data_IF_414533109404
#
_entry.id   IF_414533109404
#
_cell.length_a   1.000
_cell.length_b   1.000
_cell.length_c   1.000
_cell.angle_alpha   90.00
_cell.angle_beta   90.00
_cell.angle_gamma   90.00
#
_symmetry.space_group_name_H-M   'P 1'
#
loop_
_entity.id
_entity.type
_entity.pdbx_description
1 polymer ?
#
# COMPACT_ATOMS: atom_id res chain seq x y z
N UNK A 1 -1.80 -14.25 7.34
CA UNK A 1 -0.71 -13.65 8.08
C UNK A 1 -1.54 -13.43 9.79
N UNK A 2 -0.76 -14.06 10.87
CA UNK A 2 -1.58 -14.41 12.63
C UNK A 2 -0.26 -13.39 13.11
N UNK A 3 -0.16 -12.71 12.35
CA UNK A 3 0.57 -11.53 13.75
C UNK A 3 -0.04 -9.80 13.59
N UNK A 4 0.13 -8.96 14.53
CA UNK A 4 -0.12 -7.62 14.73
C UNK A 4 1.41 -7.24 14.72
N UNK A 5 2.58 -5.98 13.95
CA UNK A 5 3.75 -5.12 14.22
C UNK A 5 3.36 -4.01 13.61
N UNK A 6 4.37 -3.15 14.14
CA UNK A 6 4.57 -1.68 13.81
C UNK A 6 5.69 -2.18 13.76
N UNK A 7 6.18 -1.56 12.34
CA UNK A 7 7.15 -1.11 12.05
C UNK A 7 7.68 0.09 12.20
N UNK A 8 8.94 0.67 12.69
CA UNK A 8 9.16 1.71 12.89
C UNK A 8 10.77 2.01 12.48
N UNK A 9 10.57 3.40 12.33
CA UNK A 9 12.30 3.45 11.83
C UNK A 9 13.27 4.11 13.33
N UNK A 10 14.35 4.11 13.63
CA UNK A 10 15.34 4.43 14.15
C UNK A 10 15.80 5.76 14.11
N UNK A 11 16.46 6.81 14.32
CA UNK A 11 17.28 7.42 13.46
C UNK A 11 18.52 7.21 13.18
N UNK A 12 19.04 6.44 13.37
CA UNK A 12 20.16 5.47 12.92
C UNK A 12 19.85 4.97 11.36
N UNK A 13 18.51 5.05 11.41
CA UNK A 13 18.38 4.18 9.82
C UNK A 13 17.92 3.27 10.12
N UNK A 14 18.12 2.01 11.14
CA UNK A 14 17.26 1.02 11.46
C UNK A 14 15.79 0.35 11.60
N UNK A 15 15.28 -0.39 11.14
CA UNK A 15 13.54 -0.93 11.14
C UNK A 15 13.66 -1.63 12.46
N UNK A 16 12.63 -1.08 13.24
CA UNK A 16 12.06 -2.09 14.09
C UNK A 16 10.74 -2.37 13.95
N UNK A 17 10.62 -4.02 14.43
CA UNK A 17 9.66 -4.50 14.79
C UNK A 17 9.11 -4.34 15.63
N UNK A 18 8.02 -4.50 16.36
CA UNK A 18 6.81 -4.40 18.00
C UNK A 18 6.10 -5.16 17.57
N UNK A 19 5.99 -6.61 17.46
CA UNK A 19 4.97 -7.58 17.47
C UNK A 19 3.81 -6.97 19.23
N UNK A 20 2.39 -7.40 18.73
CA UNK A 20 2.03 -7.38 20.06
C UNK A 20 2.31 -8.54 21.05
N UNK A 21 2.50 -8.08 22.21
CA UNK A 21 2.83 -8.48 23.49
C UNK A 21 4.22 -9.11 23.70
N UNK A 22 5.11 -8.51 22.54
CA UNK A 22 6.57 -8.90 22.26
C UNK A 22 7.55 -7.77 22.41
N UNK A 23 9.09 -7.78 23.20
CA UNK A 23 9.79 -6.35 23.23
C UNK A 23 9.84 -6.35 21.77
N UNK A 24 10.22 -4.89 21.28
CA UNK A 24 10.65 -4.29 20.12
C UNK A 24 11.65 -5.03 19.91
N UNK A 25 12.14 -4.88 18.79
CA UNK A 25 13.43 -5.93 17.72
C UNK A 25 13.58 -5.35 16.48
N UNK A 26 15.12 -5.57 15.86
CA UNK A 26 15.83 -4.97 14.64
C UNK A 26 15.18 -5.97 13.43
N UNK A 27 14.38 -5.44 12.77
CA UNK A 27 14.12 -6.11 11.63
C UNK A 27 15.26 -6.65 11.03
N UNK A 28 15.23 -8.07 10.37
CA UNK A 28 16.61 -8.63 10.10
C UNK A 28 16.07 -9.49 9.18
N UNK A 29 17.37 -10.01 8.31
CA UNK A 29 16.89 -10.95 7.13
C UNK A 29 16.42 -12.41 7.17
N UNK A 30 16.42 -12.57 9.08
CA UNK A 30 16.07 -13.80 9.47
C UNK A 30 14.33 -13.73 9.38
N UNK A 31 13.89 -12.59 9.21
CA UNK A 31 12.16 -12.49 9.57
C UNK A 31 11.70 -13.13 8.19
N UNK A 32 11.71 -14.12 7.88
CA UNK A 32 11.60 -14.91 6.21
C UNK A 32 10.10 -14.71 5.88
N UNK A 33 9.40 -15.46 7.21
CA UNK A 33 7.89 -15.39 6.89
C UNK A 33 7.24 -13.58 6.77
N UNK A 34 7.68 -12.97 7.51
CA UNK A 34 7.47 -11.60 7.06
C UNK A 34 7.84 -10.73 5.82
N UNK A 35 9.41 -11.63 5.43
CA UNK A 35 9.63 -10.98 4.17
C UNK A 35 8.93 -11.03 3.34
N UNK A 36 8.46 -12.32 3.18
CA UNK A 36 7.61 -13.19 2.12
C UNK A 36 6.36 -12.36 1.61
N UNK A 37 5.40 -12.36 2.94
CA UNK A 37 4.54 -11.76 3.39
C UNK A 37 4.29 -10.49 2.36
N UNK A 38 5.61 -9.25 2.60
CA UNK A 38 5.59 -8.06 2.34
C UNK A 38 5.85 -7.82 1.09
N UNK A 39 6.71 -9.14 0.81
CA UNK A 39 7.43 -8.66 -0.88
C UNK A 39 6.01 -9.48 -1.94
N UNK A 40 5.05 -10.12 -1.41
CA UNK A 40 4.36 -10.83 -1.91
C UNK A 40 3.16 -9.55 -2.00
N UNK A 41 2.76 -8.48 -1.17
CA UNK A 41 2.03 -7.60 -1.03
C UNK A 41 2.56 -6.96 -2.20
N UNK A 42 3.71 -6.15 -1.89
CA UNK A 42 4.59 -5.15 -3.25
C UNK A 42 4.72 -5.71 -4.50
N UNK A 43 4.58 -6.82 -4.96
CA UNK A 43 4.90 -7.61 -5.94
C UNK A 43 2.92 -7.45 -6.52
N UNK A 44 2.17 -7.73 -6.47
CA UNK A 44 0.80 -8.26 -6.42
C UNK A 44 -0.06 -7.21 -5.89
N UNK A 45 0.18 -5.75 -5.28
CA UNK A 45 -0.55 -4.76 -5.51
C UNK A 45 0.11 -3.36 -5.87
N UNK A 46 1.83 -3.25 -5.68
CA UNK A 46 2.23 -2.08 -5.78
C UNK A 46 3.71 -2.57 -6.67
N UNK A 47 3.17 -2.63 -8.27
CA UNK A 47 4.37 -3.39 -9.12
C UNK A 47 5.45 -2.54 -9.69
N UNK A 48 4.72 -1.12 -9.67
CA UNK A 48 6.09 -0.27 -9.89
C UNK A 48 6.74 -0.08 -8.65
N UNK A 49 6.31 0.18 -8.06
CA UNK A 49 7.49 -0.08 -6.65
C UNK A 49 8.49 -0.91 -6.65
N UNK A 50 7.34 -2.29 -6.81
CA UNK A 50 8.17 -3.62 -7.04
C UNK A 50 9.63 -3.72 -7.80
N UNK A 51 8.94 -3.48 -9.11
CA UNK A 51 9.72 -3.56 -10.52
C UNK A 51 11.40 -2.29 -10.08
N UNK A 52 10.91 -0.88 -9.49
CA UNK A 52 11.85 0.03 -9.25
C UNK A 52 13.04 -0.38 -8.18
N UNK A 53 12.49 -1.35 -6.58
CA UNK A 53 13.07 -2.04 -5.79
C UNK A 53 13.97 -2.98 -6.56
N UNK A 54 13.95 -3.93 -7.13
CA UNK A 54 14.31 -4.82 -7.91
C UNK A 54 15.56 -4.38 -8.38
N UNK A 55 15.47 -3.05 -9.67
CA UNK A 55 16.33 -2.43 -9.62
C UNK A 55 17.42 -1.83 -9.07
N UNK A 56 17.05 -1.21 -8.29
CA UNK A 56 17.97 -0.44 -7.25
C UNK A 56 19.04 -1.57 -6.07
N UNK A 57 17.93 -2.57 -5.89
CA UNK A 57 19.23 -3.88 -5.75
C UNK A 57 19.72 -4.75 -6.40
N UNK A 58 19.59 -4.69 -7.75
CA UNK A 58 20.03 -5.86 -8.35
C UNK A 58 21.33 -6.77 -8.24
N UNK A 59 22.57 -5.60 -8.04
CA UNK A 59 23.92 -5.97 -7.65
C UNK A 59 23.47 -7.01 -6.40
N UNK A 60 22.65 -7.04 -5.60
CA UNK A 60 22.28 -8.21 -4.74
C UNK A 60 22.09 -9.71 -5.30
N UNK A 61 21.44 -9.52 -6.12
CA UNK A 61 20.47 -10.51 -6.61
C UNK A 61 20.79 -11.91 -6.95
N UNK A 62 22.20 -12.28 -6.39
CA UNK A 62 23.31 -13.32 -6.42
C UNK A 62 23.01 -14.06 -4.90
N UNK A 63 22.48 -13.21 -3.79
CA UNK A 63 22.33 -13.40 -2.61
C UNK A 63 20.39 -12.94 -2.66
N UNK A 64 20.19 -14.04 -2.62
CA UNK A 64 18.44 -14.15 -2.65
C UNK A 64 18.01 -13.57 -1.56
N UNK A 65 18.46 -14.17 -0.72
CA UNK A 65 17.94 -14.00 1.13
C UNK A 65 18.00 -12.50 1.43
N UNK A 66 19.13 -11.79 1.21
CA UNK A 66 19.98 -10.33 1.12
C UNK A 66 19.01 -9.53 0.32
N UNK A 67 19.08 -10.00 -0.90
CA UNK A 67 18.01 -9.48 -1.72
C UNK A 67 16.83 -8.92 -1.33
N UNK A 68 16.06 -9.99 -0.94
CA UNK A 68 14.83 -9.77 -0.92
C UNK A 68 14.89 -9.22 0.43
N UNK A 69 15.26 -9.34 1.57
CA UNK A 69 15.55 -8.44 2.93
C UNK A 69 15.55 -7.29 2.34
N UNK A 70 16.42 -6.57 1.57
CA UNK A 70 16.91 -5.12 0.77
C UNK A 70 15.67 -4.43 0.86
N UNK A 71 15.20 -5.07 -0.28
CA UNK A 71 13.48 -4.61 -0.91
C UNK A 71 12.53 -4.29 -0.01
N UNK A 72 12.34 -5.17 0.80
CA UNK A 72 11.15 -5.18 1.70
C UNK A 72 11.74 -4.18 3.11
N UNK A 73 13.12 -4.48 3.50
CA UNK A 73 13.73 -3.41 4.52
C UNK A 73 13.67 -1.98 3.90
N UNK A 74 13.55 -1.43 2.75
CA UNK A 74 13.69 0.00 1.68
C UNK A 74 12.15 0.08 1.65
N UNK A 75 11.59 -0.94 1.61
CA UNK A 75 9.66 -0.27 1.18
C UNK A 75 9.45 -0.10 3.01
N UNK A 76 9.64 -1.20 3.86
CA UNK A 76 9.25 -0.64 5.13
C UNK A 76 9.47 0.56 5.53
N UNK A 77 10.83 1.06 5.32
CA UNK A 77 11.41 2.19 5.59
C UNK A 77 10.86 3.43 5.04
N UNK A 78 10.28 2.82 3.86
CA UNK A 78 9.74 4.38 3.16
C UNK A 78 8.02 4.37 3.63
N UNK A 79 7.58 3.80 3.99
CA UNK A 79 5.92 3.75 3.98
C UNK A 79 5.55 3.67 5.77
N UNK A 80 6.64 3.22 6.60
CA UNK A 80 6.36 2.84 7.91
C UNK A 80 7.01 3.82 8.93
N UNK A 81 6.78 4.73 9.31
CA UNK A 81 7.86 5.47 10.40
C UNK A 81 7.92 5.64 11.65
N UNK A 82 6.74 5.97 11.74
CA UNK A 82 6.57 6.38 13.39
C UNK A 82 6.33 5.14 14.38
N UNK A 83 6.73 5.21 15.76
CA UNK A 83 6.09 4.59 16.74
C UNK A 83 5.06 4.82 17.56
N UNK A 84 4.23 4.48 17.46
CA UNK A 84 2.70 4.91 17.66
C UNK A 84 2.00 3.59 18.94
N UNK A 85 1.35 4.00 19.95
CA UNK A 85 1.04 2.66 20.50
C UNK A 85 -0.70 2.18 20.45
N UNK A 86 -1.23 3.62 19.43
CA UNK A 86 -2.84 3.31 18.90
C UNK A 86 -3.01 2.61 17.91
N UNK A 87 -2.17 1.96 17.03
CA UNK A 87 -2.34 1.47 15.75
C UNK A 87 -1.01 0.71 15.20
N UNK A 88 -1.71 -0.77 14.69
CA UNK A 88 -0.76 -1.52 14.15
C UNK A 88 -0.59 -1.19 12.23
N UNK A 89 0.77 -1.04 11.88
CA UNK A 89 0.97 -1.20 10.40
C UNK A 89 0.46 -1.86 9.94
N UNK A 90 0.50 -3.47 10.49
CA UNK A 90 -0.17 -4.59 10.14
C UNK A 90 -1.25 -5.29 11.13
N UNK A 91 -1.94 -5.31 10.43
CA UNK A 91 -3.35 -5.85 11.71
C UNK A 91 -3.49 -7.55 11.53
N UNK A 92 -4.32 -7.76 12.24
CA UNK A 92 -4.67 -9.25 12.33
C UNK A 92 -5.00 -9.62 11.37
N UNK A 93 -6.32 -9.00 9.81
CA UNK A 93 -6.27 -9.39 9.08
C UNK A 93 -5.68 -9.18 8.07
N UNK A 94 -4.09 -9.25 8.23
CA UNK A 94 -3.14 -8.61 6.55
C UNK A 94 -3.93 -7.51 6.77
N UNK A 95 -4.35 -6.33 6.71
CA UNK A 95 -4.34 -5.20 6.18
C UNK A 95 -2.67 -4.21 6.44
N UNK A 96 -2.68 -3.32 5.60
CA UNK A 96 -1.49 -2.43 6.13
C UNK A 96 -1.48 -1.17 5.86
N UNK A 97 -1.43 -0.48 7.01
CA UNK A 97 -1.40 0.76 7.12
C UNK A 97 -0.18 1.68 6.78
N UNK A 98 -0.22 2.17 5.70
CA UNK A 98 1.11 3.26 5.61
C UNK A 98 0.91 4.41 5.94
N UNK A 99 2.03 5.28 6.61
CA UNK A 99 2.28 6.50 7.11
C UNK A 99 2.68 7.34 6.14
N UNK A 100 2.70 8.32 6.70
CA UNK A 100 3.34 9.80 6.28
C UNK A 100 4.99 10.02 6.63
N UNK A 101 6.07 8.80 5.95
CA UNK A 101 7.01 9.23 7.00
C UNK A 101 7.84 10.26 6.70
N UNK A 102 8.46 10.65 7.77
CA UNK A 102 8.76 12.11 7.75
C UNK A 102 10.33 12.03 6.98
N UNK A 103 10.47 11.79 5.97
CA UNK A 103 11.95 11.39 5.36
C UNK A 103 12.56 12.73 5.18
N UNK A 104 13.86 12.31 5.54
CA UNK A 104 15.21 13.71 5.17
C UNK A 104 15.35 13.89 3.35
N UNK A 105 14.91 12.77 2.92
CA UNK A 105 14.99 13.41 1.51
C UNK A 105 13.87 13.24 0.92
N UNK A 106 12.50 14.27 1.24
CA UNK A 106 11.81 14.65 0.60
C UNK A 106 11.89 15.83 -0.21
N UNK A 107 11.10 15.64 -1.51
CA UNK A 107 11.91 16.51 -2.09
C UNK A 107 12.38 16.38 -3.39
N UNK A 108 13.48 15.51 -2.92
CA UNK A 108 14.58 15.19 -3.64
C UNK A 108 15.07 13.86 -3.74
N UNK A 109 14.50 13.13 -3.68
CA UNK A 109 15.03 11.66 -3.33
C UNK A 109 13.56 10.96 -4.82
N UNK A 110 14.63 10.12 -5.95
CA UNK A 110 14.31 10.32 -6.84
C UNK A 110 13.33 9.21 -7.25
N UNK A 111 12.82 8.40 -6.63
CA UNK A 111 12.05 7.51 -5.97
C UNK A 111 10.95 7.73 -5.13
N UNK A 112 10.25 9.34 -4.95
CA UNK A 112 9.49 9.52 -4.49
C UNK A 112 8.12 9.52 -5.22
N UNK A 113 6.88 9.19 -4.26
CA UNK A 113 5.74 8.56 -5.15
C UNK A 113 5.81 7.59 -6.11
N UNK A 114 6.54 7.06 -6.02
CA UNK A 114 6.98 5.41 -6.72
C UNK A 114 7.25 4.67 -5.81
N UNK A 115 8.30 4.70 -4.64
CA UNK A 115 8.33 3.45 -3.40
C UNK A 115 7.82 3.99 -2.00
N UNK A 116 7.92 5.31 -1.54
CA UNK A 116 7.46 5.95 -0.76
C UNK A 116 5.80 6.32 -1.18
N UNK A 117 4.50 6.31 -0.68
CA UNK A 117 3.36 6.61 -0.74
C UNK A 117 3.32 5.58 -2.36
N UNK A 118 3.39 4.40 -2.65
CA UNK A 118 3.37 3.85 -3.67
C UNK A 118 1.82 3.77 -3.96
N UNK A 119 1.39 3.92 -5.47
CA UNK A 119 0.16 3.61 -6.02
C UNK A 119 0.00 2.20 -6.25
N UNK A 120 -1.06 1.88 -5.78
CA UNK A 120 -1.69 0.57 -5.97
C UNK A 120 -2.26 0.46 -7.49
N UNK A 121 -1.13 -0.43 -7.71
CA UNK A 121 -1.36 -1.59 -9.21
C UNK A 121 -2.90 -1.81 -9.31
N UNK A 122 -3.85 -1.35 -9.87
CA UNK A 122 -5.15 -1.49 -10.64
C UNK A 122 -5.34 -1.72 -12.08
N UNK A 123 -6.78 -2.09 -12.49
CA UNK A 123 -7.00 -2.35 -13.82
C UNK A 123 -7.98 -1.58 -14.38
N UNK A 124 -7.85 0.00 -13.27
CA UNK A 124 -9.32 0.75 -13.43
C UNK A 124 -8.10 1.82 -14.41
N UNK A 125 -9.30 1.94 -15.25
CA UNK A 125 -8.66 3.56 -16.19
C UNK A 125 -8.74 4.61 -14.84
N UNK A 126 -7.83 5.97 -15.60
CA UNK A 126 -8.36 6.94 -14.60
C UNK A 126 -10.08 7.55 -14.37
N UNK A 127 -10.42 7.34 -15.71
CA UNK A 127 -11.90 7.45 -15.27
C UNK A 127 -13.03 6.71 -14.24
N UNK A 128 -12.69 5.77 -14.52
CA UNK A 128 -12.84 4.63 -13.37
C UNK A 128 -12.38 4.94 -11.97
N UNK A 129 -11.13 5.15 -11.94
CA UNK A 129 -10.79 5.84 -10.70
C UNK A 129 -11.50 7.16 -10.18
N UNK A 130 -11.78 8.00 -11.05
CA UNK A 130 -11.89 9.31 -10.38
C UNK A 130 -13.45 8.98 -10.28
N UNK A 131 -14.61 8.31 -10.99
CA UNK A 131 -15.84 7.90 -10.59
C UNK A 131 -15.48 6.90 -9.01
N UNK A 132 -14.80 6.23 -8.91
CA UNK A 132 -14.92 5.57 -7.63
C UNK A 132 -14.30 6.55 -6.21
N UNK A 133 -14.21 7.56 -6.39
CA UNK A 133 -13.80 7.87 -5.70
C UNK A 133 -14.62 8.98 -5.05
N UNK A 134 -15.03 9.54 -6.08
CA UNK A 134 -16.49 10.16 -6.09
C UNK A 134 -17.67 9.56 -5.15
N UNK A 135 -17.95 8.02 -5.17
CA UNK A 135 -18.46 6.86 -4.57
C UNK A 135 -17.71 6.54 -3.33
N UNK A 136 -16.78 6.85 -3.28
CA UNK A 136 -16.24 6.46 -1.75
C UNK A 136 -16.59 7.55 -1.04
N UNK A 137 -16.84 8.99 -1.66
CA UNK A 137 -17.13 10.33 -0.67
C UNK A 137 -18.62 10.13 -0.51
N UNK A 138 -19.30 9.07 -0.99
CA UNK A 138 -20.96 8.85 -0.62
C UNK A 138 -21.57 9.89 -1.71
N UNK A 139 -21.22 10.14 -2.60
CA UNK A 139 -21.74 10.72 -4.08
C UNK A 139 -22.92 10.02 -4.83
N UNK A 140 -23.87 10.50 -5.10
CA UNK A 140 -25.09 9.76 -5.46
C UNK A 140 -24.44 9.65 -7.13
N UNK A 141 -25.41 9.05 -8.06
CA UNK A 141 -24.93 8.67 -9.43
C UNK A 141 -25.39 9.99 -10.13
N UNK A 142 -26.09 10.92 -9.73
CA UNK A 142 -26.84 12.04 -10.06
C UNK A 142 -25.59 13.18 -10.16
N UNK A 143 -25.32 13.29 -8.65
CA UNK A 143 -23.81 14.08 -8.04
C UNK A 143 -22.80 13.74 -8.60
N UNK A 144 -22.42 12.70 -9.40
CA UNK A 144 -21.09 12.32 -9.93
C UNK A 144 -21.33 12.59 -11.36
N UNK A 145 -22.64 12.81 -11.89
CA UNK A 145 -22.96 12.99 -13.20
C UNK A 145 -22.34 14.17 -13.58
N UNK A 146 -23.35 14.78 -12.37
CA UNK A 146 -22.85 16.78 -12.64
C UNK A 146 -21.29 17.32 -12.31
N UNK A 147 -20.75 16.87 -11.49
CA UNK A 147 -19.41 16.83 -11.45
C UNK A 147 -18.09 16.63 -12.62
N UNK A 148 -18.69 15.21 -13.05
CA UNK A 148 -17.59 14.81 -14.08
C UNK A 148 -18.15 15.02 -15.88
N UNK A 149 -19.40 15.92 -15.85
CA UNK A 149 -19.97 16.31 -16.67
C UNK A 149 -20.25 14.88 -18.00
N UNK A 150 -20.86 13.74 -17.66
CA UNK A 150 -21.36 12.71 -18.22
C UNK A 150 -22.77 12.19 -17.49
N UNK A 151 -23.34 11.40 -18.51
CA UNK A 151 -25.09 11.16 -17.95
C UNK A 151 -24.73 9.84 -17.11
N UNK A 152 -25.88 9.70 -16.28
CA UNK A 152 -26.40 9.00 -15.15
C UNK A 152 -25.97 7.32 -15.63
N UNK A 153 -26.25 7.11 -16.82
CA UNK A 153 -26.39 5.90 -17.50
C UNK A 153 -24.66 5.37 -17.53
N UNK A 154 -23.47 6.38 -17.99
CA UNK A 154 -22.06 6.84 -18.26
C UNK A 154 -21.84 6.21 -16.24
N UNK A 155 -22.06 6.94 -15.75
CA UNK A 155 -21.61 7.08 -14.16
C UNK A 155 -21.50 5.34 -13.70
N UNK A 156 -23.65 4.89 -14.12
CA UNK A 156 -23.29 3.24 -14.00
C UNK A 156 -23.00 2.82 -14.73
N UNK A 157 -22.43 2.66 -15.67
CA UNK A 157 -21.62 1.82 -16.63
C UNK A 157 -19.89 1.79 -16.06
N UNK A 158 -19.84 3.04 -15.23
CA UNK A 158 -18.22 2.38 -14.76
C UNK A 158 -18.72 2.09 -13.50
N UNK A 159 -19.75 2.15 -12.55
CA UNK A 159 -19.80 1.56 -11.70
C UNK A 159 -19.49 0.06 -11.68
N UNK A 160 -20.74 -0.63 -12.61
CA UNK A 160 -20.53 -2.07 -12.88
C UNK A 160 -18.92 -2.33 -13.67
N UNK A 161 -18.50 -2.08 -14.26
CA UNK A 161 -17.06 -1.95 -14.48
C UNK A 161 -16.12 -1.99 -13.24
N UNK A 162 -16.07 -1.19 -12.82
CA UNK A 162 -15.06 -1.16 -11.22
C UNK A 162 -15.63 -2.27 -10.53
N UNK A 163 -16.78 -2.65 -10.44
CA UNK A 163 -17.09 -4.22 -9.61
C UNK A 163 -16.43 -4.51 -10.33
N UNK A 164 -16.86 -4.80 -11.47
CA UNK A 164 -16.36 -6.13 -12.25
C UNK A 164 -14.59 -6.65 -12.21
N UNK A 165 -13.85 -5.32 -12.12
CA UNK A 165 -12.64 -5.38 -12.03
C UNK A 165 -11.59 -5.82 -11.03
N UNK A 166 -12.60 -4.79 -9.81
CA UNK A 166 -12.12 -5.58 -8.34
C UNK A 166 -12.50 -6.71 -7.74
N UNK A 167 -13.49 -7.48 -8.16
CA UNK A 167 -14.54 -8.26 -7.69
C UNK A 167 -14.95 -8.32 -6.96
N UNK A 168 -16.14 -7.48 -6.97
CA UNK A 168 -17.19 -7.09 -6.03
C UNK A 168 -17.98 -7.05 -6.49
N UNK A 169 -19.28 -7.41 -6.01
CA UNK A 169 -20.94 -7.25 -6.35
C UNK A 169 -21.69 -5.78 -5.50
N UNK A 170 -21.79 -5.00 -4.74
CA UNK A 170 -22.07 -3.92 -4.06
C UNK A 170 -21.20 -2.90 -3.72
N UNK A 171 -21.68 -1.51 -3.90
CA UNK A 171 -21.58 -0.62 -3.45
C UNK A 171 -20.58 -0.25 -2.05
N UNK A 172 -20.92 -0.96 -1.03
CA UNK A 172 -20.41 -1.37 0.07
C UNK A 172 -19.59 -1.95 -0.26
N UNK A 173 -19.01 -3.08 -0.62
CA UNK A 173 -18.38 -3.66 -1.07
C UNK A 173 -16.87 -3.31 -1.55
N UNK A 174 -17.02 -1.81 -2.77
CA UNK A 174 -16.23 -1.39 -3.57
C UNK A 174 -15.60 -0.02 -2.08
N UNK A 175 -16.34 0.23 -1.36
CA UNK A 175 -16.11 1.10 -0.14
C UNK A 175 -15.39 0.64 0.77
N UNK A 176 -15.79 -0.52 1.03
CA UNK A 176 -14.86 -1.57 1.92
C UNK A 176 -13.67 -1.71 1.08
N UNK A 177 -13.64 -2.16 -0.35
CA UNK A 177 -12.31 -2.54 -1.13
C UNK A 177 -11.10 -1.23 -1.06
N UNK A 178 -11.52 0.13 -1.14
CA UNK A 178 -11.28 1.62 -1.08
C UNK A 178 -10.47 1.75 0.17
N UNK A 179 -11.05 1.33 1.07
CA UNK A 179 -10.24 1.42 2.60
C UNK A 179 -9.04 0.74 2.89
N UNK A 180 -9.60 -1.04 2.77
CA UNK A 180 -9.03 -1.80 2.98
C UNK A 180 -7.48 -1.95 2.22
N UNK A 181 -7.46 -1.47 0.55
CA UNK A 181 -6.17 -1.21 0.03
C UNK A 181 -5.21 0.21 0.04
N UNK A 182 -5.56 1.24 1.18
CA UNK A 182 -5.81 2.31 1.45
C UNK A 182 -5.18 3.44 0.30
N UNK A 183 -6.33 3.07 -0.92
CA UNK A 183 -6.27 4.25 -2.19
C UNK A 183 -6.79 5.49 -1.72
N UNK A 184 -6.41 6.30 -2.44
CA UNK A 184 -6.42 7.53 -2.60
C UNK A 184 -6.50 8.70 -3.47
#
# INVERSE_FOLDING_TARGET
MKYRXXXYNTPDGEVMIKEENKAARIFTETDRELIDDILSLIRDRYTQAYNQLLEIYSKSSRNRTYYEFRIVHRFVRCNFGEYDQFNYDIDAMGNYDFEEVKCPMRGECLYEGVICKPKLTTELTEREMMVFRLIVSNMQADEISQELAISIPTVNRHRENIKAKIGVKTVSQMINYWHNNHMK
#
